data_IF_343285392771
#
_entry.id   IF_343285392771
#
_cell.length_a   1.000
_cell.length_b   1.000
_cell.length_c   1.000
_cell.angle_alpha   90.00
_cell.angle_beta   90.00
_cell.angle_gamma   90.00
#
_symmetry.space_group_name_H-M   'P 1'
#
loop_
_entity.id
_entity.type
_entity.pdbx_description
1 polymer ?
#
# COMPACT_ATOMS: atom_id res chain seq x y z
N UNK A 1 4.57 36.15 -16.26
CA UNK A 1 3.53 34.85 -16.10
C UNK A 1 4.89 33.84 -14.99
N UNK A 2 5.98 33.68 -15.59
CA UNK A 2 6.73 33.01 -15.06
C UNK A 2 7.05 33.70 -13.31
N UNK A 3 7.23 35.26 -13.47
CA UNK A 3 7.29 35.31 -11.79
C UNK A 3 6.39 35.24 -10.95
N UNK A 4 4.85 35.25 -11.54
CA UNK A 4 3.90 35.07 -10.42
C UNK A 4 4.05 33.46 -10.50
N UNK A 5 4.32 32.27 -11.10
CA UNK A 5 4.84 30.86 -10.54
C UNK A 5 6.02 31.06 -9.73
N UNK A 6 6.86 31.76 -9.82
CA UNK A 6 7.72 31.44 -9.19
C UNK A 6 7.56 32.24 -7.77
N UNK A 7 6.64 33.55 -7.53
CA UNK A 7 6.13 33.64 -6.30
C UNK A 7 5.39 32.55 -5.96
N UNK A 8 4.50 31.93 -6.39
CA UNK A 8 3.87 30.85 -5.77
C UNK A 8 4.47 30.08 -5.22
N UNK A 9 5.39 29.26 -5.99
CA UNK A 9 6.22 28.53 -5.45
C UNK A 9 7.17 28.72 -4.15
N UNK A 10 7.33 29.85 -3.95
CA UNK A 10 8.15 30.29 -2.78
C UNK A 10 7.48 30.84 -1.63
N UNK A 11 6.31 30.94 -1.79
CA UNK A 11 5.27 31.28 -0.94
C UNK A 11 4.49 30.01 -0.57
N UNK A 12 3.98 29.15 -1.30
CA UNK A 12 4.35 27.69 -0.63
C UNK A 12 5.39 26.78 0.14
N UNK A 13 6.53 27.30 -0.58
CA UNK A 13 7.99 26.84 -0.23
C UNK A 13 7.93 27.59 1.70
N UNK A 14 7.79 28.69 2.08
CA UNK A 14 7.42 29.35 3.02
C UNK A 14 6.50 28.99 4.31
N UNK A 15 5.20 28.01 3.43
CA UNK A 15 4.29 27.66 4.11
C UNK A 15 4.90 26.31 5.04
N UNK A 16 6.00 25.80 4.48
CA UNK A 16 6.93 24.77 4.58
C UNK A 16 6.12 23.49 3.62
N UNK A 17 5.38 23.58 3.39
CA UNK A 17 5.17 22.83 1.67
C UNK A 17 6.44 22.20 0.92
N UNK A 18 7.48 22.89 1.48
CA UNK A 18 8.70 22.51 0.59
C UNK A 18 10.24 21.48 1.28
N UNK A 19 9.23 20.18 1.19
CA UNK A 19 9.97 19.10 1.16
C UNK A 19 9.62 19.27 -0.11
N UNK A 20 10.59 19.57 -0.45
CA UNK A 20 10.03 19.38 -2.40
C UNK A 20 9.91 18.53 -3.12
N UNK A 21 9.11 17.53 -2.63
CA UNK A 21 8.62 16.27 -2.68
C UNK A 21 7.26 16.60 -3.82
N UNK A 22 6.59 17.35 -2.97
CA UNK A 22 5.23 17.51 -3.61
C UNK A 22 5.33 18.31 -4.49
N UNK A 23 5.83 19.47 -5.01
CA UNK A 23 6.22 20.47 -5.98
C UNK A 23 7.01 19.46 -7.03
N UNK A 24 7.87 19.18 -6.69
CA UNK A 24 8.65 17.88 -8.03
C UNK A 24 8.35 17.03 -8.45
N UNK A 25 7.69 15.95 -7.76
CA UNK A 25 6.80 14.82 -7.51
C UNK A 25 5.32 15.12 -8.83
N UNK A 26 4.68 15.70 -7.85
CA UNK A 26 3.71 16.04 -8.46
C UNK A 26 3.47 16.46 -10.12
N UNK A 27 3.91 17.46 -10.89
CA UNK A 27 4.73 17.63 -11.68
C UNK A 27 5.38 16.25 -13.15
N UNK A 28 6.43 15.60 -12.37
CA UNK A 28 7.03 14.75 -12.36
C UNK A 28 6.35 13.58 -13.00
N UNK A 29 5.22 13.46 -11.89
CA UNK A 29 4.39 12.00 -12.18
C UNK A 29 3.41 12.50 -13.24
N UNK A 30 2.65 13.85 -13.19
CA UNK A 30 1.58 14.07 -14.34
C UNK A 30 2.38 13.67 -15.79
N UNK A 31 4.40 13.99 -15.79
CA UNK A 31 4.46 14.13 -17.34
C UNK A 31 4.87 12.54 -17.94
N UNK A 32 5.89 11.61 -16.61
CA UNK A 32 6.44 10.97 -17.16
C UNK A 32 5.93 9.66 -17.02
N UNK A 33 4.75 9.25 -15.76
CA UNK A 33 3.92 8.30 -15.54
C UNK A 33 2.74 7.58 -17.09
N UNK A 34 2.61 8.91 -17.71
CA UNK A 34 1.74 8.65 -18.93
C UNK A 34 2.39 7.56 -20.15
N UNK A 35 3.91 8.34 -19.69
CA UNK A 35 4.77 7.94 -21.19
C UNK A 35 4.73 6.83 -20.89
N UNK A 36 5.90 6.41 -19.10
CA UNK A 36 5.91 4.90 -19.25
C UNK A 36 4.43 3.74 -19.20
N UNK A 37 3.64 4.67 -18.77
CA UNK A 37 2.17 3.94 -18.82
C UNK A 37 1.40 3.19 -19.99
N UNK A 38 0.84 4.85 -20.86
CA UNK A 38 0.94 4.26 -22.70
C UNK A 38 2.11 3.78 -23.37
N UNK A 39 3.28 3.96 -23.25
CA UNK A 39 3.73 3.88 -24.14
C UNK A 39 5.12 2.60 -23.59
N UNK A 40 5.27 2.48 -22.51
CA UNK A 40 6.24 0.83 -22.41
C UNK A 40 5.34 -0.17 -22.05
N UNK A 41 4.23 0.29 -21.33
CA UNK A 41 4.13 -0.89 -20.42
C UNK A 41 2.14 -1.75 -21.01
N UNK A 42 1.41 -0.37 -21.73
CA UNK A 42 0.13 -0.76 -22.12
C UNK A 42 -0.39 -0.35 -23.29
N UNK A 43 0.63 -0.27 -24.30
CA UNK A 43 0.36 -0.10 -25.66
C UNK A 43 -0.20 -0.95 -26.05
N UNK A 44 -1.22 -1.37 -26.66
CA UNK A 44 -1.92 -2.00 -27.57
C UNK A 44 -1.49 -2.59 -28.96
N UNK A 45 -0.77 -1.45 -29.41
CA UNK A 45 -0.25 -1.77 -30.40
C UNK A 45 1.17 -2.87 -30.85
N UNK A 46 2.19 -2.58 -29.48
CA UNK A 46 3.34 -3.18 -29.44
C UNK A 46 3.53 -4.47 -28.36
N UNK A 47 2.08 -4.14 -27.75
CA UNK A 47 2.49 -5.41 -27.15
C UNK A 47 0.95 -6.29 -26.72
N UNK A 48 1.14 -7.74 -26.68
CA UNK A 48 0.00 -8.71 -26.44
C UNK A 48 -0.92 -8.38 -24.72
N UNK A 49 -1.24 -7.23 -24.51
CA UNK A 49 -1.95 -7.41 -23.10
C UNK A 49 -2.65 -8.50 -23.05
N UNK A 50 -2.53 -8.91 -21.49
CA UNK A 50 -3.21 -10.12 -20.95
C UNK A 50 -3.41 -9.20 -19.35
N UNK A 51 -4.39 -10.26 -19.09
CA UNK A 51 -4.88 -10.08 -17.62
C UNK A 51 -3.78 -10.78 -16.79
N UNK A 52 -3.10 -10.64 -15.94
CA UNK A 52 -1.91 -11.38 -15.43
C UNK A 52 -2.07 -11.58 -13.90
N UNK A 53 -2.55 -12.83 -13.19
CA UNK A 53 -3.02 -12.80 -11.58
C UNK A 53 -1.11 -13.20 -10.97
N UNK A 54 -0.98 -12.29 -9.88
CA UNK A 54 0.47 -12.24 -9.13
C UNK A 54 -0.41 -11.91 -7.80
N UNK A 55 -0.29 -12.91 -6.71
CA UNK A 55 -0.58 -13.48 -5.36
C UNK A 55 0.58 -12.95 -4.08
N UNK A 56 0.30 -12.07 -3.60
CA UNK A 56 1.40 -12.26 -2.21
C UNK A 56 0.99 -12.48 -1.33
N UNK A 57 1.60 -13.25 -0.62
CA UNK A 57 1.08 -13.87 0.63
C UNK A 57 1.72 -13.09 1.66
N UNK A 58 1.97 -12.78 2.93
CA UNK A 58 2.43 -13.23 4.24
C UNK A 58 2.26 -14.76 4.77
N UNK A 59 3.33 -15.05 5.74
CA UNK A 59 2.75 -15.97 6.46
C UNK A 59 1.40 -15.58 7.75
N UNK A 60 0.89 -16.60 8.21
CA UNK A 60 0.20 -16.50 9.31
C UNK A 60 0.66 -15.96 10.20
N UNK A 61 -0.17 -14.41 11.07
CA UNK A 61 -0.27 -13.85 11.57
C UNK A 61 0.17 -14.57 13.09
N UNK A 62 0.69 -14.42 13.75
CA UNK A 62 0.67 -14.63 15.43
C UNK A 62 0.61 -13.57 15.94
N UNK A 63 -0.81 -12.99 16.03
CA UNK A 63 -0.56 -11.32 16.07
C UNK A 63 -1.17 -11.51 18.01
N UNK A 64 -1.49 -12.25 18.53
CA UNK A 64 -1.40 -12.43 20.31
C UNK A 64 0.16 -12.72 20.56
N UNK A 65 0.63 -13.62 20.36
CA UNK A 65 2.30 -13.88 21.05
C UNK A 65 1.73 -15.38 21.28
N UNK A 66 1.30 -16.05 21.20
CA UNK A 66 0.72 -17.32 21.89
C UNK A 66 1.25 -18.75 21.59
N UNK A 67 1.65 -18.55 20.36
CA UNK A 67 2.83 -19.55 19.83
C UNK A 67 2.11 -20.35 18.63
N UNK A 68 0.56 -19.54 18.56
CA UNK A 68 -0.90 -20.37 17.72
C UNK A 68 -1.08 -19.21 16.55
N UNK A 69 -0.50 -19.43 15.67
CA UNK A 69 -0.88 -18.69 14.34
C UNK A 69 -3.04 -18.92 14.31
N UNK A 70 -3.30 -17.41 14.07
CA UNK A 70 -4.20 -17.75 13.18
C UNK A 70 -5.87 -18.44 13.72
N UNK A 71 -5.83 -17.66 15.49
CA UNK A 71 -7.27 -17.91 16.45
C UNK A 71 -8.02 -16.96 16.02
N UNK A 72 -9.44 -16.61 16.22
CA UNK A 72 -10.35 -15.97 16.27
C UNK A 72 -9.85 -14.45 16.51
N UNK A 73 -8.86 -14.56 17.91
CA UNK A 73 -8.21 -13.22 18.35
C UNK A 73 -6.86 -12.69 17.55
N UNK A 74 -5.92 -13.35 17.00
CA UNK A 74 -5.14 -13.04 15.60
C UNK A 74 -5.96 -12.08 14.99
N UNK A 75 -6.64 -12.68 14.31
CA UNK A 75 -7.54 -11.86 12.82
C UNK A 75 -8.29 -11.02 13.62
N UNK A 76 -8.44 -10.82 15.16
CA UNK A 76 -9.21 -9.07 15.57
C UNK A 76 -8.14 -8.54 15.37
N UNK A 77 -7.29 -8.76 15.85
CA UNK A 77 -5.84 -7.82 16.02
C UNK A 77 -4.76 -7.30 14.49
N UNK A 78 -5.02 -8.15 14.27
CA UNK A 78 -4.06 -8.12 12.81
C UNK A 78 -5.06 -6.92 11.37
N UNK A 79 -6.34 -7.62 12.37
CA UNK A 79 -7.27 -6.62 11.38
C UNK A 79 -7.40 -4.82 11.87
N UNK A 80 -7.15 -4.61 12.91
CA UNK A 80 -6.93 -3.54 13.92
C UNK A 80 -6.39 -3.19 13.71
N UNK A 81 -4.79 -3.54 13.49
CA UNK A 81 -3.37 -3.00 13.18
C UNK A 81 -3.12 -2.46 11.97
N UNK A 82 -3.47 -3.53 10.59
CA UNK A 82 -3.38 -3.01 9.39
C UNK A 82 -4.57 -1.66 8.80
N UNK A 83 -5.43 -1.78 9.65
CA UNK A 83 -6.58 -0.50 9.73
C UNK A 83 -5.88 0.50 10.29
N UNK A 84 -4.82 0.14 11.28
CA UNK A 84 -4.33 1.57 11.96
C UNK A 84 -3.38 1.71 10.54
N UNK A 85 -2.48 0.99 10.64
CA UNK A 85 -1.33 1.03 9.58
C UNK A 85 -1.65 1.54 7.92
N UNK A 86 -2.64 1.51 7.19
CA UNK A 86 -3.36 2.41 6.52
C UNK A 86 -3.86 3.71 6.80
N UNK A 87 -3.74 4.36 7.47
CA UNK A 87 -4.28 5.52 8.21
C UNK A 87 -3.39 6.49 8.74
N UNK A 88 -2.45 6.94 8.27
CA UNK A 88 -1.96 8.38 8.61
C UNK A 88 -2.58 9.02 9.75
N UNK A 89 -3.36 9.74 9.58
CA UNK A 89 -4.78 10.18 10.18
C UNK A 89 -5.28 9.49 11.24
N UNK A 90 -4.90 8.59 11.80
CA UNK A 90 -5.62 7.82 12.94
C UNK A 90 -4.23 7.61 13.94
N UNK A 91 -2.69 7.55 13.37
CA UNK A 91 -1.60 7.47 13.86
C UNK A 91 -1.36 8.25 15.47
N UNK A 92 -0.58 7.68 15.89
CA UNK A 92 -0.04 8.96 16.45
C UNK A 92 1.33 9.01 16.59
N UNK A 93 1.87 9.81 17.32
CA UNK A 93 3.15 10.42 16.30
C UNK A 93 4.03 9.59 16.50
N UNK A 94 4.46 8.02 17.28
CA UNK A 94 5.49 7.68 17.61
C UNK A 94 5.19 6.31 16.58
N UNK A 95 3.92 6.28 15.93
CA UNK A 95 3.93 5.55 14.85
C UNK A 95 4.26 5.84 13.42
N UNK A 96 3.49 6.99 13.63
CA UNK A 96 4.07 7.80 12.21
C UNK A 96 5.54 7.48 11.54
N UNK A 97 6.19 8.02 12.56
CA UNK A 97 7.78 7.70 12.32
C UNK A 97 7.83 5.90 11.99
N UNK A 98 7.31 5.20 12.27
CA UNK A 98 7.52 3.63 12.17
C UNK A 98 7.21 3.91 10.91
N UNK A 99 5.72 3.97 10.35
CA UNK A 99 5.23 4.41 9.04
C UNK A 99 5.81 4.17 8.01
N UNK A 100 6.46 5.74 7.97
CA UNK A 100 7.31 6.35 7.43
C UNK A 100 8.72 5.80 7.38
N UNK A 101 9.52 4.56 7.76
CA UNK A 101 10.12 4.04 7.68
C UNK A 101 9.98 2.97 6.43
N UNK A 102 8.83 2.77 6.46
CA UNK A 102 8.55 1.53 5.18
C UNK A 102 8.94 1.87 3.84
N UNK A 103 9.69 1.26 3.18
CA UNK A 103 9.98 0.83 1.87
C UNK A 103 8.81 1.74 0.76
N UNK A 104 7.87 1.10 0.91
CA UNK A 104 6.42 1.49 0.86
C UNK A 104 5.36 1.67 1.43
N UNK A 105 4.76 2.76 2.30
CA UNK A 105 3.69 3.38 2.31
C UNK A 105 2.69 3.55 1.72
N UNK A 106 1.40 2.70 1.72
CA UNK A 106 0.23 3.11 1.11
C UNK A 106 -0.80 3.75 2.79
N UNK A 107 -1.60 4.95 2.21
CA UNK A 107 -2.57 5.91 3.02
C UNK A 107 -3.51 5.93 2.34
N UNK A 108 -4.56 5.31 3.27
CA UNK A 108 -6.21 5.25 2.49
C UNK A 108 -7.02 5.58 3.54
N UNK A 109 -7.40 7.23 2.87
CA UNK A 109 -8.37 7.54 4.12
C UNK A 109 -9.63 6.80 4.10
N UNK A 110 -10.40 7.34 5.26
CA UNK A 110 -11.95 6.27 5.12
C UNK A 110 -12.61 7.52 4.85
N UNK A 111 -13.81 6.92 4.09
CA UNK A 111 -14.94 7.97 3.35
C UNK A 111 -15.35 8.50 4.47
N UNK A 112 -15.99 9.56 4.63
CA UNK A 112 -17.01 10.11 6.04
C UNK A 112 -18.17 9.35 5.90
N UNK A 113 -18.84 8.77 7.21
CA UNK A 113 -19.80 7.88 7.18
C UNK A 113 -21.60 8.51 6.49
N UNK A 114 -21.15 10.03 5.88
CA UNK A 114 -22.26 11.12 5.29
C UNK A 114 -22.21 10.89 3.67
N UNK A 115 -20.73 9.97 2.99
CA UNK A 115 -21.04 10.26 1.68
C UNK A 115 -21.90 9.07 1.11
N UNK A 116 -22.56 9.27 0.11
CA UNK A 116 -22.96 8.08 -0.89
C UNK A 116 -22.06 7.33 -1.68
N UNK A 117 -21.18 7.53 -1.90
CA UNK A 117 -19.81 7.40 -2.83
C UNK A 117 -18.77 7.02 -1.79
N UNK A 118 -18.63 5.95 -1.69
CA UNK A 118 -16.96 5.46 -0.67
C UNK A 118 -15.66 5.07 -1.20
N UNK A 119 -15.74 5.75 -2.30
CA UNK A 119 -14.40 5.65 -3.04
C UNK A 119 -13.72 6.94 -2.81
N UNK A 120 -12.50 6.93 -2.24
CA UNK A 120 -11.52 7.02 -1.93
C UNK A 120 -10.34 7.78 -2.43
N UNK A 121 -9.43 8.97 -2.24
CA UNK A 121 -7.52 8.88 -2.95
C UNK A 121 -7.38 8.65 -1.83
N UNK A 122 -6.96 7.63 -2.34
CA UNK A 122 -5.46 6.91 -1.63
C UNK A 122 -4.35 7.19 -1.72
N UNK A 123 -2.82 7.52 -1.40
CA UNK A 123 -1.30 8.06 -1.45
C UNK A 123 -0.88 6.99 -1.51
N UNK A 124 -0.11 6.52 -2.27
CA UNK A 124 1.12 5.40 -1.98
C UNK A 124 2.56 6.52 -1.70
N UNK A 125 3.30 6.63 -1.28
CA UNK A 125 4.81 6.89 -0.96
C UNK A 125 5.41 5.63 -1.38
N UNK A 126 6.61 5.91 -2.50
CA UNK A 126 7.87 5.24 -2.65
C UNK A 126 8.91 6.08 -2.55
N UNK A 127 9.48 5.93 -1.31
CA UNK A 127 10.95 6.59 -0.85
C UNK A 127 11.97 6.27 -1.60
N UNK A 128 12.14 5.46 -2.43
CA UNK A 128 13.36 5.11 -3.07
C UNK A 128 13.17 6.58 -4.09
N UNK A 129 11.65 6.42 -5.07
CA UNK A 129 11.64 7.42 -6.07
C UNK A 129 11.45 8.73 -5.53
N UNK A 130 11.33 9.15 -4.76
CA UNK A 130 9.97 10.02 -3.97
C UNK A 130 9.28 10.75 -4.81
N UNK A 131 8.75 9.36 -5.17
CA UNK A 131 7.51 9.75 -6.10
C UNK A 131 5.78 9.37 -5.39
N UNK A 132 5.09 10.63 -5.36
CA UNK A 132 3.87 10.08 -4.60
C UNK A 132 2.33 9.72 -5.92
N UNK A 133 2.15 8.55 -5.66
CA UNK A 133 1.38 7.83 -6.11
C UNK A 133 -0.20 8.34 -5.86
N UNK A 134 -1.01 8.42 -6.38
CA UNK A 134 -2.31 8.54 -6.55
C UNK A 134 -3.06 7.62 -6.81
N UNK A 135 -4.24 6.73 -6.22
CA UNK A 135 -4.77 5.96 -6.61
C UNK A 135 -6.04 5.86 -5.57
N UNK A 136 -7.24 5.13 -6.92
CA UNK A 136 -8.43 5.22 -6.34
C UNK A 136 -8.96 4.02 -5.29
N UNK A 137 -8.76 4.39 -3.95
CA UNK A 137 -9.25 2.71 -2.75
C UNK A 137 -10.70 3.37 -2.49
N UNK A 138 -11.14 1.71 -2.61
CA UNK A 138 -12.27 1.63 -1.63
C UNK A 138 -12.28 0.35 -0.50
N UNK A 139 -13.08 1.16 0.91
CA UNK A 139 -12.86 -0.06 1.71
C UNK A 139 -13.92 -1.16 1.52
N UNK A 140 -13.76 -2.38 0.95
CA UNK A 140 -14.72 -3.38 0.65
C UNK A 140 -15.54 -3.90 1.88
N UNK A 141 -14.80 -3.76 2.75
CA UNK A 141 -15.89 -3.83 4.06
C UNK A 141 -17.04 -3.16 4.49
N UNK A 142 -17.00 -1.53 4.02
CA UNK A 142 -18.08 -1.08 4.02
C UNK A 142 -19.01 -1.09 2.51
N UNK A 143 -18.49 -1.93 1.69
CA UNK A 143 -19.73 -2.37 0.58
C UNK A 143 -20.44 -3.27 0.64
N UNK A 144 -21.83 -2.95 0.87
CA UNK A 144 -22.62 -3.93 1.21
C UNK A 144 -22.67 -5.01 0.06
N UNK A 145 -22.58 -6.46 0.38
CA UNK A 145 -22.67 -7.56 -0.43
C UNK A 145 -21.21 -7.64 -1.20
N UNK A 146 -19.84 -6.81 -0.98
CA UNK A 146 -18.87 -7.05 -1.34
C UNK A 146 -18.13 -8.46 -0.88
N UNK A 147 -17.53 -9.29 -2.14
CA UNK A 147 -17.40 -10.77 -1.81
C UNK A 147 -15.73 -10.42 -2.75
N UNK A 148 -14.73 -10.94 -1.69
CA UNK A 148 -13.46 -11.11 -2.10
C UNK A 148 -13.21 -11.52 -3.05
N UNK A 149 -12.18 -11.75 -4.07
CA UNK A 149 -12.21 -12.08 -5.67
C UNK A 149 -10.95 -13.53 -5.23
N UNK A 150 -10.20 -13.25 -4.15
CA UNK A 150 -9.26 -14.55 -3.64
C UNK A 150 -10.25 -15.50 -2.92
N UNK A 151 -9.57 -16.53 -3.50
CA UNK A 151 -10.72 -18.02 -3.28
C UNK A 151 -10.01 -18.13 -1.52
N UNK A 152 -8.96 -17.71 -0.90
CA UNK A 152 -8.67 -17.81 0.37
C UNK A 152 -9.17 -16.90 1.45
N UNK A 153 -9.24 -15.58 0.72
CA UNK A 153 -9.73 -14.94 1.56
C UNK A 153 -10.87 -14.86 2.51
N UNK A 154 -10.50 -15.12 3.87
CA UNK A 154 -11.67 -14.93 5.08
C UNK A 154 -12.69 -13.56 5.21
N UNK A 155 -11.33 -12.24 4.62
CA UNK A 155 -12.65 -10.64 4.58
C UNK A 155 -11.55 -9.98 3.73
N UNK A 156 -12.28 -8.51 2.95
CA UNK A 156 -11.60 -8.12 2.14
C UNK A 156 -11.27 -6.65 2.90
N UNK A 157 -10.86 -6.11 2.93
CA UNK A 157 -10.33 -5.00 3.82
C UNK A 157 -10.56 -3.65 2.69
N UNK A 158 -9.48 -3.47 1.85
CA UNK A 158 -9.33 -2.33 0.83
C UNK A 158 -9.10 -3.13 -0.26
N UNK A 159 -9.44 -2.42 -1.70
CA UNK A 159 -9.80 -2.58 -2.72
C UNK A 159 -8.99 -1.25 -3.40
N UNK A 160 -8.02 -1.72 -4.25
CA UNK A 160 -7.21 -0.26 -5.08
C UNK A 160 -7.57 -1.11 -6.53
N UNK A 161 -8.07 0.42 -7.07
CA UNK A 161 -8.41 0.33 -8.67
C UNK A 161 -7.10 1.49 -9.37
N UNK A 162 -6.23 0.84 -10.00
CA UNK A 162 -5.38 1.46 -10.78
C UNK A 162 -5.88 1.02 -12.09
N UNK A 163 -6.33 2.54 -12.24
CA UNK A 163 -7.28 2.47 -13.81
C UNK A 163 -6.33 3.09 -14.91
N UNK A 164 -6.62 3.17 -16.07
CA UNK A 164 -5.71 2.98 -16.98
C UNK A 164 -5.72 4.27 -17.51
N UNK A 165 -6.68 5.33 -17.21
CA UNK A 165 -6.31 6.92 -17.36
C UNK A 165 -5.92 7.32 -15.91
N UNK A 166 -5.78 6.40 -14.58
CA UNK A 166 -4.81 7.43 -13.90
C UNK A 166 -3.79 7.74 -14.29
N UNK A 167 -3.30 8.93 -14.78
CA UNK A 167 -1.78 9.03 -14.75
C UNK A 167 -0.64 9.77 -13.58
N UNK A 168 -1.88 9.41 -12.13
CA UNK A 168 -0.82 9.10 -11.04
C UNK A 168 0.07 7.57 -10.40
N UNK A 169 -0.37 6.94 -11.52
CA UNK A 169 -0.17 5.28 -11.54
C UNK A 169 0.42 4.44 -12.78
N UNK A 170 2.24 4.23 -12.81
CA UNK A 170 2.02 3.76 -13.83
C UNK A 170 1.76 2.24 -13.92
N UNK A 171 1.25 1.56 -13.10
CA UNK A 171 0.61 0.24 -13.47
C UNK A 171 -1.11 0.17 -13.51
N UNK A 172 -1.62 -0.36 -14.73
CA UNK A 172 -2.94 -0.75 -14.70
C UNK A 172 -3.39 -1.94 -14.30
N UNK A 173 -3.89 -2.25 -13.31
CA UNK A 173 -4.13 -3.13 -12.30
C UNK A 173 -5.38 -3.07 -10.93
N UNK A 174 -5.96 -4.14 -10.82
CA UNK A 174 -6.67 -4.19 -9.73
C UNK A 174 -6.11 -4.91 -8.70
N UNK A 175 -5.85 -4.53 -7.46
CA UNK A 175 -5.59 -4.68 -6.12
C UNK A 175 -6.55 -5.08 -5.10
N UNK A 176 -6.37 -5.95 -4.18
CA UNK A 176 -7.43 -6.44 -3.12
C UNK A 176 -6.37 -6.62 -1.81
N UNK A 177 -6.46 -6.07 -0.70
CA UNK A 177 -5.61 -6.34 0.55
C UNK A 177 -6.95 -7.27 1.46
N UNK A 178 -6.79 -8.37 1.84
CA UNK A 178 -7.86 -9.40 2.09
C UNK A 178 -6.66 -9.88 3.29
N UNK A 179 -7.49 -10.25 4.45
CA UNK A 179 -7.48 -11.10 5.58
C UNK A 179 -7.22 -12.80 4.62
N UNK A 180 -6.85 -13.68 5.43
CA UNK A 180 -6.94 -15.53 4.94
C UNK A 180 -7.57 -15.79 5.87
N UNK A 181 -8.09 -16.71 5.91
CA UNK A 181 -8.61 -17.99 6.88
C UNK A 181 -7.50 -18.53 8.03
N UNK A 182 -5.93 -18.53 7.62
CA UNK A 182 -5.30 -18.70 8.82
C UNK A 182 -4.94 -17.43 9.37
N UNK A 183 -5.13 -16.46 8.93
CA UNK A 183 -4.80 -14.86 9.44
C UNK A 183 -3.38 -14.25 9.23
N UNK A 184 -3.71 -15.02 7.85
CA UNK A 184 -1.98 -14.50 7.06
C UNK A 184 -2.65 -13.10 6.50
N UNK A 185 -2.30 -12.02 5.54
CA UNK A 185 -2.57 -11.29 4.85
C UNK A 185 -2.09 -11.85 3.11
N UNK A 186 -3.35 -11.17 2.31
CA UNK A 186 -2.83 -11.91 0.79
C UNK A 186 -3.18 -10.82 0.22
N UNK A 187 -2.26 -9.76 -1.09
CA UNK A 187 -2.35 -9.02 -1.44
C UNK A 187 -2.64 -9.22 -2.70
N UNK A 188 -3.54 -10.11 -3.11
CA UNK A 188 -3.96 -10.36 -4.83
C UNK A 188 -4.04 -9.17 -5.98
N UNK A 189 -3.18 -9.52 -6.57
CA UNK A 189 -3.23 -7.98 -7.71
C UNK A 189 -3.47 -8.90 -9.07
N UNK A 190 -4.90 -8.34 -10.03
CA UNK A 190 -4.60 -8.62 -11.69
C UNK A 190 -3.95 -7.17 -12.18
N UNK A 191 -2.62 -7.56 -12.97
CA UNK A 191 -2.10 -6.34 -13.62
C UNK A 191 -2.24 -6.87 -15.09
N UNK A 192 -2.77 -5.52 -15.87
CA UNK A 192 -2.52 -5.76 -17.56
C UNK A 192 -1.20 -5.37 -17.51
N UNK A 193 -0.19 -6.32 -18.33
CA UNK A 193 0.51 -6.87 -18.74
C UNK A 193 0.66 -7.31 -20.17
N UNK A 194 2.19 -7.58 -20.63
CA UNK A 194 2.12 -8.70 -21.78
C UNK A 194 3.26 -9.40 -21.60
N UNK A 195 3.19 -10.69 -20.70
CA UNK A 195 4.13 -11.93 -20.54
C UNK A 195 5.19 -11.89 -21.29
N UNK A 196 5.12 -12.23 -22.46
CA UNK A 196 6.34 -11.59 -23.53
C UNK A 196 7.31 -10.54 -23.02
N UNK A 197 6.85 -9.27 -22.80
CA UNK A 197 7.72 -8.08 -22.43
C UNK A 197 8.58 -8.71 -21.18
N UNK A 198 10.14 -8.91 -21.67
CA UNK A 198 11.29 -8.69 -20.51
C UNK A 198 10.74 -7.32 -19.87
N UNK A 199 10.76 -6.36 -19.80
CA UNK A 199 10.12 -5.17 -19.04
C UNK A 199 9.22 -5.14 -18.21
N UNK A 200 8.18 -5.65 -19.09
CA UNK A 200 7.12 -5.63 -17.63
C UNK A 200 6.99 -6.96 -16.62
N UNK A 201 7.94 -7.55 -17.65
CA UNK A 201 8.39 -9.51 -16.39
C UNK A 201 8.88 -8.85 -15.59
N UNK A 202 10.31 -8.26 -16.01
CA UNK A 202 10.86 -7.17 -14.58
C UNK A 202 10.58 -6.59 -13.48
N UNK A 203 9.59 -5.74 -14.22
CA UNK A 203 8.68 -5.01 -13.11
C UNK A 203 8.30 -5.74 -12.66
N UNK A 204 7.13 -6.44 -12.50
CA UNK A 204 6.29 -7.71 -11.89
C UNK A 204 6.93 -8.65 -11.00
N UNK A 205 8.04 -8.79 -10.92
CA UNK A 205 9.35 -9.26 -9.87
C UNK A 205 9.20 -8.66 -8.93
N UNK A 206 9.90 -7.39 -9.49
CA UNK A 206 10.64 -6.62 -8.42
C UNK A 206 9.26 -5.60 -7.99
N UNK A 207 8.19 -5.83 -8.13
CA UNK A 207 7.17 -5.18 -7.73
C UNK A 207 6.98 -6.50 -6.37
N UNK A 208 6.65 -7.67 -6.84
CA UNK A 208 6.99 -8.68 -5.90
C UNK A 208 7.75 -8.93 -5.09
N UNK A 209 9.18 -8.61 -5.30
CA UNK A 209 10.39 -8.53 -4.23
C UNK A 209 10.36 -7.60 -3.59
N UNK A 210 9.45 -6.38 -3.40
CA UNK A 210 8.97 -4.87 -2.86
C UNK A 210 8.35 -5.60 -1.84
N UNK A 211 7.01 -6.09 -1.72
CA UNK A 211 6.01 -6.62 -1.29
C UNK A 211 6.73 -8.21 -0.16
N UNK A 212 7.10 -8.85 -0.71
CA UNK A 212 8.15 -9.64 0.13
C UNK A 212 8.80 -9.17 1.36
N UNK A 213 9.68 -7.86 0.96
CA UNK A 213 10.41 -7.77 1.59
C UNK A 213 9.05 -6.91 3.16
N UNK A 214 8.13 -5.63 2.58
CA UNK A 214 7.71 -5.15 3.31
C UNK A 214 6.89 -6.23 4.22
N UNK A 215 6.30 -7.22 4.07
CA UNK A 215 5.88 -8.50 4.50
C UNK A 215 6.72 -8.92 5.73
N UNK A 216 7.76 -8.94 5.24
CA UNK A 216 9.15 -9.65 6.45
C UNK A 216 9.23 -8.60 7.47
N UNK A 217 9.29 -7.04 6.82
CA UNK A 217 8.95 -6.13 8.02
C UNK A 217 7.98 -5.44 8.91
N UNK A 218 6.99 -5.91 8.49
CA UNK A 218 5.83 -6.08 8.99
C UNK A 218 5.68 -6.67 10.16
N UNK A 219 5.88 -8.37 9.87
CA UNK A 219 6.06 -9.61 10.97
C UNK A 219 6.76 -9.18 11.91
N UNK A 220 8.21 -8.56 11.73
CA UNK A 220 9.30 -7.91 12.73
C UNK A 220 8.67 -6.55 13.59
N UNK A 221 7.75 -5.48 12.58
CA UNK A 221 7.08 -4.90 13.34
C UNK A 221 6.33 -5.35 14.54
N UNK A 222 5.52 -6.46 14.31
CA UNK A 222 4.22 -7.13 15.08
C UNK A 222 5.18 -7.67 16.27
N UNK A 223 6.17 -8.23 15.85
CA UNK A 223 6.91 -8.70 16.75
C UNK A 223 7.69 -7.92 18.03
N UNK A 224 7.61 -6.59 17.74
CA UNK A 224 8.33 -5.70 18.39
C UNK A 224 7.98 -4.59 19.33
N UNK A 225 6.71 -4.78 18.90
CA UNK A 225 5.61 -3.95 19.64
C UNK A 225 5.07 -4.22 21.20
N UNK A 226 5.73 -3.40 22.50
CA UNK A 226 5.50 -3.70 23.79
C UNK A 226 4.01 -4.16 24.47
N UNK A 227 3.00 -4.09 23.42
CA UNK A 227 1.63 -4.47 24.13
C UNK A 227 1.71 -5.52 24.11
N UNK A 228 3.14 -6.57 23.62
CA UNK A 228 2.51 -7.89 22.88
C UNK A 228 4.20 -8.82 23.19
N UNK A 229 4.90 -8.01 24.16
CA UNK A 229 5.99 -8.77 24.85
C UNK A 229 5.53 -9.46 25.51
N UNK A 230 5.62 -10.57 26.02
CA UNK A 230 5.15 -11.21 27.25
C UNK A 230 6.55 -11.32 27.95
N UNK A 231 5.80 -10.74 29.51
CA UNK A 231 6.80 -10.37 30.98
C UNK A 231 8.33 -11.26 30.75
N UNK A 232 7.91 -12.35 30.38
CA UNK A 232 8.98 -12.99 30.09
C UNK A 232 10.16 -13.26 29.07
N UNK A 233 9.89 -12.24 28.07
CA UNK A 233 10.75 -12.37 26.77
C UNK A 233 10.94 -10.78 27.27
N UNK A 234 11.05 -9.68 27.91
CA UNK A 234 11.34 -8.85 28.58
C UNK A 234 12.53 -8.61 29.30
N UNK A 235 12.43 -10.13 30.07
CA UNK A 235 13.53 -10.12 30.51
C UNK A 235 14.77 -11.30 30.37
N UNK A 236 14.63 -11.76 28.46
CA UNK A 236 15.97 -12.07 27.78
C UNK A 236 16.89 -10.73 27.29
N UNK A 237 15.80 -9.66 26.84
CA UNK A 237 16.17 -8.54 26.27
C UNK A 237 16.57 -7.93 26.63
N UNK A 238 16.61 -7.60 28.02
CA UNK A 238 17.18 -6.73 29.37
C UNK A 238 18.39 -7.34 29.67
N UNK A 239 18.89 -8.79 29.49
CA UNK A 239 19.84 -9.07 29.77
C UNK A 239 20.87 -8.97 28.62
N UNK A 240 20.88 -8.74 27.47
CA UNK A 240 21.22 -8.66 26.40
C UNK A 240 22.25 -7.00 26.15
N UNK A 241 21.50 -6.60 26.80
CA UNK A 241 21.93 -4.74 26.96
C UNK A 241 23.14 -4.74 28.37
#
# INVERSE_FOLDING_TARGET
MEDIFVAMVGAWDRQGCCDCEFLIAVPSMITVVPVIKHVLHKNPRLFNLEEVYINQWSPPLDANGDGIAGTRTDRKLSKCNIKIQTMRAIHRRRDRDLTDAWPFAGHYPYPTKKRKNLTVVGVQYNYGTRNTLLTHTCHSHLIKGYVPRSPTASWGMISVYLQEWNSYHPITAYVEVNLRKDGGVEHPMWIVMDRNSYWQTSFAQDVNKLFAELGQRFIKYLQAQEEYITPEERKSIVRKL
#
